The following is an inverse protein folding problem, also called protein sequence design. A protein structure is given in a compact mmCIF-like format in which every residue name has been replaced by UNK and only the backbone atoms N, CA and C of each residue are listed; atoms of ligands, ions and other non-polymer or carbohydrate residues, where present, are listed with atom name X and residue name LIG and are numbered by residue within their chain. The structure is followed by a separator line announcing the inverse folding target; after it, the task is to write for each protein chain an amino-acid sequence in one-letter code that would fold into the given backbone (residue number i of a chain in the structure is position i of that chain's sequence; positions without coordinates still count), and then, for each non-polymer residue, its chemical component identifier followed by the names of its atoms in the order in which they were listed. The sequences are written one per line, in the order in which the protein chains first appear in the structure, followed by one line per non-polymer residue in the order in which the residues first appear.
data_IF_310721661362
#
_entry.id   IF_310721661362
#
_cell.length_a   1.000
_cell.length_b   1.000
_cell.length_c   1.000
_cell.angle_alpha   90.00
_cell.angle_beta   90.00
_cell.angle_gamma   90.00
#
_symmetry.space_group_name_H-M   'P 1'
#
loop_
_entity.id
_entity.type
_entity.pdbx_description
1 polymer ?
#
# COMPACT_ATOMS: atom_id res chain seq x y z
N UNK A 1 -1.47 13.88 -18.87
CA UNK A 1 -1.84 12.64 -17.66
C UNK A 1 -2.11 13.47 -16.25
N UNK A 2 -1.04 14.16 -15.89
CA UNK A 2 -0.91 14.84 -14.54
C UNK A 2 -2.58 15.76 -14.07
N UNK A 3 -2.25 16.48 -15.12
CA UNK A 3 -3.57 17.18 -14.74
C UNK A 3 -4.94 16.97 -14.98
N UNK A 4 -5.23 15.51 -15.61
CA UNK A 4 -6.43 15.22 -15.74
C UNK A 4 -6.05 14.08 -14.28
N UNK A 5 -5.19 13.36 -13.35
CA UNK A 5 -5.51 13.13 -12.38
C UNK A 5 -5.70 14.32 -11.31
N UNK A 6 -5.63 15.54 -11.49
CA UNK A 6 -6.13 16.33 -10.60
C UNK A 6 -7.38 16.87 -11.03
N UNK A 7 -7.75 16.66 -12.19
CA UNK A 7 -9.20 16.93 -12.43
C UNK A 7 -10.08 15.94 -11.92
N UNK A 8 -9.90 14.57 -11.56
CA UNK A 8 -10.48 13.74 -11.41
C UNK A 8 -10.21 13.85 -9.79
N UNK A 9 -9.68 14.30 -9.37
CA UNK A 9 -9.45 14.42 -7.86
C UNK A 9 -10.50 15.59 -7.49
N UNK A 10 -10.63 16.52 -8.32
CA UNK A 10 -11.63 17.77 -8.10
C UNK A 10 -13.18 17.11 -8.32
N UNK A 11 -13.34 16.57 -9.16
CA UNK A 11 -14.43 15.63 -9.73
C UNK A 11 -14.59 14.94 -8.55
N UNK A 12 -14.20 13.88 -7.86
CA UNK A 12 -14.40 13.15 -6.77
C UNK A 12 -14.86 13.52 -5.04
N UNK A 13 -13.66 14.56 -5.08
CA UNK A 13 -13.51 15.18 -4.10
C UNK A 13 -12.14 14.10 -3.44
N UNK A 14 -11.58 13.70 -4.16
CA UNK A 14 -9.89 12.68 -3.29
C UNK A 14 -9.11 13.86 -2.79
N UNK A 15 -8.40 13.44 -1.91
CA UNK A 15 -7.62 13.93 -1.13
C UNK A 15 -6.01 13.12 -1.03
N UNK A 16 -5.82 12.19 -1.50
CA UNK A 16 -4.74 11.11 -2.57
C UNK A 16 -4.70 11.11 -3.53
N UNK A 17 -3.50 11.05 -3.82
CA UNK A 17 -3.25 10.24 -5.02
C UNK A 17 -1.94 9.54 -4.74
N UNK A 18 -1.97 7.72 -5.52
CA UNK A 18 -1.34 7.12 -5.22
C UNK A 18 -0.25 7.06 -6.42
N UNK A 19 1.12 7.07 -6.06
CA UNK A 19 2.59 7.54 -6.98
C UNK A 19 3.44 6.21 -7.04
N UNK A 20 3.81 5.16 -7.60
CA UNK A 20 4.32 4.36 -7.82
C UNK A 20 5.41 4.63 -8.84
N UNK A 21 7.10 4.00 -8.32
CA UNK A 21 8.29 4.55 -9.63
C UNK A 21 8.21 3.15 -9.89
N UNK A 22 8.67 2.75 -11.04
CA UNK A 22 9.00 1.47 -11.86
C UNK A 22 10.30 1.60 -12.24
N UNK A 23 11.20 2.44 -12.57
CA UNK A 23 12.54 2.87 -12.72
C UNK A 23 13.20 2.61 -11.67
N UNK A 24 14.67 2.27 -11.60
CA UNK A 24 15.65 2.65 -10.32
C UNK A 24 16.63 3.61 -10.70
N UNK A 25 16.32 4.33 -9.69
CA UNK A 25 16.95 5.43 -9.40
C UNK A 25 17.62 6.08 -8.41
N UNK A 26 18.55 6.48 -8.01
CA UNK A 26 18.83 7.01 -6.64
C UNK A 26 17.79 7.46 -5.57
N UNK A 27 18.28 7.94 -4.82
CA UNK A 27 17.13 8.67 -3.39
C UNK A 27 17.31 9.67 -3.64
N UNK A 28 17.99 10.34 -3.82
CA UNK A 28 18.82 12.08 -4.09
C UNK A 28 17.49 12.47 -5.70
N UNK A 29 17.74 11.75 -6.77
CA UNK A 29 16.71 11.80 -7.94
C UNK A 29 15.46 11.88 -7.88
N UNK A 30 15.12 10.43 -7.35
CA UNK A 30 13.84 10.39 -6.96
C UNK A 30 13.23 11.49 -5.80
N UNK A 31 13.84 11.71 -4.97
CA UNK A 31 13.25 12.68 -4.05
C UNK A 31 13.00 14.50 -4.59
N UNK A 32 13.89 14.41 -5.13
CA UNK A 32 13.57 15.93 -6.38
C UNK A 32 12.60 15.69 -7.06
N UNK A 33 12.41 14.61 -7.70
CA UNK A 33 11.21 14.20 -8.75
C UNK A 33 9.92 14.28 -8.18
N UNK A 34 9.44 13.59 -6.85
CA UNK A 34 8.81 13.45 -5.85
C UNK A 34 8.70 15.12 -5.03
N UNK A 35 9.69 16.13 -4.66
CA UNK A 35 9.29 17.12 -4.54
C UNK A 35 8.31 18.01 -5.52
N UNK A 36 9.04 18.03 -6.90
CA UNK A 36 8.77 18.75 -7.93
C UNK A 36 7.47 18.58 -8.22
N UNK A 37 6.40 16.74 -8.03
CA UNK A 37 5.29 16.74 -8.00
C UNK A 37 4.21 16.90 -7.08
N UNK A 38 5.12 17.17 -5.56
CA UNK A 38 4.43 17.83 -4.79
C UNK A 38 3.84 18.76 -4.61
N UNK A 39 5.13 19.50 -5.53
CA UNK A 39 4.37 21.70 -5.62
C UNK A 39 3.39 21.48 -6.43
N UNK A 40 3.40 20.87 -7.42
CA UNK A 40 2.47 20.80 -8.33
C UNK A 40 0.98 20.50 -8.25
N UNK A 41 0.91 19.27 -7.13
CA UNK A 41 0.02 18.51 -6.03
C UNK A 41 -0.80 20.01 -5.59
N UNK A 42 0.09 20.25 -4.78
CA UNK A 42 -0.89 21.17 -3.79
C UNK A 42 -0.63 20.69 -2.48
N UNK A 43 -2.75 21.05 -2.54
CA UNK A 43 -3.22 20.30 -1.61
C UNK A 43 -3.67 19.35 -1.22
N UNK A 44 -2.86 18.49 -2.60
CA UNK A 44 -3.01 16.89 -2.79
C UNK A 44 -2.29 15.84 -1.63
N UNK A 45 -2.22 15.52 -0.99
CA UNK A 45 -1.76 14.07 -0.41
C UNK A 45 -1.00 12.92 -1.52
N UNK A 46 0.23 12.88 -1.92
CA UNK A 46 1.19 11.95 -2.56
C UNK A 46 1.67 10.80 -2.08
N UNK A 47 0.71 10.00 -1.81
CA UNK A 47 1.47 8.60 -1.17
C UNK A 47 2.14 7.77 -2.06
N UNK A 48 3.39 7.69 -1.78
CA UNK A 48 3.99 7.06 -2.19
C UNK A 48 3.94 5.21 -1.85
N UNK A 49 3.96 4.25 -3.23
CA UNK A 49 3.95 3.19 -2.22
C UNK A 49 5.11 2.09 -2.99
N UNK A 50 5.70 1.43 -1.81
CA UNK A 50 6.45 0.94 -2.00
C UNK A 50 5.61 -0.50 -2.75
N UNK A 51 7.25 -0.78 -3.68
CA UNK A 51 6.50 -2.49 -4.15
C UNK A 51 7.89 -3.16 -4.59
N UNK A 52 8.32 -4.29 -4.13
CA UNK A 52 9.21 -5.62 -4.46
C UNK A 52 9.51 -5.24 -5.83
N UNK A 53 8.75 -5.62 -6.90
CA UNK A 53 9.20 -5.23 -8.51
C UNK A 53 9.80 -3.68 -9.04
N UNK A 54 9.68 -2.56 -7.89
CA UNK A 54 9.92 -1.42 -8.69
C UNK A 54 10.93 -0.48 -8.18
N UNK A 55 10.96 0.27 -8.47
CA UNK A 55 12.25 1.43 -8.51
C UNK A 55 12.08 2.07 -6.44
N UNK A 56 11.09 1.80 -5.71
CA UNK A 56 11.46 1.82 -4.49
C UNK A 56 10.55 0.19 -4.13
N UNK A 57 11.23 -0.55 -4.12
CA UNK A 57 11.28 -2.13 -3.57
C UNK A 57 10.69 -2.21 -1.99
N UNK A 58 11.17 -1.25 -0.99
CA UNK A 58 10.63 -1.66 0.03
C UNK A 58 10.29 -0.31 0.53
N UNK A 59 10.19 -0.29 2.21
CA UNK A 59 9.46 0.83 2.96
C UNK A 59 10.41 1.34 3.51
N UNK A 60 12.07 0.85 3.60
CA UNK A 60 13.44 1.25 3.91
C UNK A 60 13.97 2.90 3.12
N UNK A 61 13.95 1.91 1.50
CA UNK A 61 13.67 3.04 0.29
C UNK A 61 12.90 4.07 0.14
N UNK A 62 11.58 3.72 0.48
CA UNK A 62 10.35 4.50 0.51
C UNK A 62 10.57 6.18 1.20
N UNK A 63 11.02 5.63 2.92
CA UNK A 63 11.29 6.39 3.74
C UNK A 63 12.69 7.39 3.17
N UNK A 64 13.45 6.98 2.93
CA UNK A 64 14.15 7.64 2.33
C UNK A 64 13.80 8.56 1.27
N UNK A 65 13.22 8.30 0.28
CA UNK A 65 13.13 9.15 -0.85
C UNK A 65 11.64 10.46 -0.17
N UNK A 66 11.00 10.12 0.77
CA UNK A 66 10.37 10.81 1.21
C UNK A 66 10.67 11.69 2.26
N UNK A 67 11.44 11.02 2.88
CA UNK A 67 11.99 12.14 3.88
C UNK A 67 13.11 13.15 3.32
N UNK A 68 14.14 12.35 2.29
CA UNK A 68 14.57 13.57 1.25
C UNK A 68 13.50 14.12 0.35
N UNK A 69 12.80 14.14 0.29
CA UNK A 69 11.33 15.12 -0.70
C UNK A 69 11.36 16.45 0.28
N UNK A 70 11.03 16.18 1.59
CA UNK A 70 11.08 17.44 2.48
C UNK A 70 9.82 18.31 2.38
N UNK A 71 8.34 17.65 2.21
CA UNK A 71 7.81 17.84 1.76
C UNK A 71 6.19 17.35 2.63
N UNK A 72 5.66 18.11 2.99
CA UNK A 72 4.44 17.67 3.98
C UNK A 72 3.05 16.63 3.56
N UNK A 73 3.02 17.37 2.37
CA UNK A 73 2.39 16.41 1.24
C UNK A 73 3.04 14.58 0.72
N UNK A 74 4.18 14.70 1.15
CA UNK A 74 4.50 13.32 0.44
C UNK A 74 4.38 12.39 2.01
N UNK A 75 3.62 11.25 1.69
CA UNK A 75 3.50 9.96 2.25
C UNK A 75 3.65 8.70 1.84
N UNK A 76 3.84 7.77 2.89
CA UNK A 76 3.83 6.71 2.40
C UNK A 76 2.51 5.30 2.12
N UNK A 77 2.27 4.99 1.69
CA UNK A 77 1.15 4.10 2.12
C UNK A 77 1.98 2.50 1.92
N UNK A 78 1.09 2.01 2.85
CA UNK A 78 1.99 0.57 2.96
C UNK A 78 0.67 -0.96 2.42
N UNK A 79 1.30 -1.53 1.59
CA UNK A 79 0.49 -2.99 1.51
C UNK A 79 1.24 -4.38 1.85
N UNK A 80 0.20 -5.25 2.13
CA UNK A 80 0.79 -6.24 3.11
C UNK A 80 1.15 -7.24 1.94
N UNK A 81 0.63 -7.10 0.43
CA UNK A 81 1.55 -8.33 -0.23
C UNK A 81 2.75 -7.62 -0.39
N UNK A 82 2.93 -6.73 -0.99
CA UNK A 82 4.04 -5.80 -0.91
C UNK A 82 5.25 -5.68 0.10
N UNK A 83 4.30 -5.77 0.98
CA UNK A 83 5.49 -6.31 2.52
C UNK A 83 6.10 -7.22 2.43
N UNK A 84 5.43 -7.73 2.61
CA UNK A 84 5.62 -10.23 2.46
C UNK A 84 6.53 -10.53 1.49
N UNK A 85 6.25 -9.91 0.44
CA UNK A 85 6.67 -10.02 -0.73
C UNK A 85 8.38 -9.18 -0.97
N UNK A 86 8.70 -7.97 -0.28
CA UNK A 86 9.78 -7.03 -0.02
C UNK A 86 10.65 -8.06 1.32
N UNK A 87 10.22 -9.54 1.60
CA UNK A 87 10.66 -10.28 3.18
C UNK A 87 10.89 -8.95 3.94
N UNK A 88 10.25 -8.20 3.79
CA UNK A 88 9.98 -7.33 5.39
C UNK A 88 9.60 -7.86 6.45
N UNK A 89 9.82 -8.50 7.83
CA UNK A 89 9.50 -9.10 8.78
C UNK A 89 8.18 -8.16 9.25
N UNK A 90 6.78 -8.59 9.88
CA UNK A 90 5.86 -7.35 10.39
C UNK A 90 6.51 -7.29 11.94
N UNK A 91 7.46 -6.53 11.93
CA UNK A 91 7.83 -5.87 13.52
C UNK A 91 7.86 -4.39 13.40
N UNK A 92 7.53 -3.78 14.16
CA UNK A 92 7.71 -2.06 14.56
C UNK A 92 9.04 -1.71 14.08
N UNK A 93 10.15 -2.07 14.18
CA UNK A 93 11.15 -2.41 13.92
C UNK A 93 11.90 -1.90 12.59
N UNK A 94 11.08 -2.42 12.01
CA UNK A 94 11.04 -1.94 9.92
C UNK A 94 10.22 -0.53 9.85
N UNK A 95 9.39 0.06 10.85
CA UNK A 95 8.69 1.48 11.10
C UNK A 95 9.46 2.21 12.03
N UNK A 96 10.72 1.51 12.38
CA UNK A 96 11.69 2.76 13.28
C UNK A 96 11.92 3.92 12.52
N UNK A 97 11.75 5.60 13.25
CA UNK A 97 12.52 6.52 12.34
C UNK A 97 11.16 7.12 11.39
N UNK A 98 10.31 6.24 11.19
CA UNK A 98 8.75 6.80 10.53
C UNK A 98 8.04 7.36 11.37
N UNK A 99 7.61 9.00 11.14
CA UNK A 99 6.41 9.31 12.46
C UNK A 99 5.27 8.73 11.52
N UNK A 100 4.36 8.53 12.56
CA UNK A 100 2.63 7.69 12.55
C UNK A 100 1.87 8.62 11.10
N UNK A 101 1.91 9.89 11.52
CA UNK A 101 1.72 10.80 10.36
C UNK A 101 2.14 10.98 9.15
N UNK A 102 3.28 10.15 8.70
CA UNK A 102 3.50 9.85 7.24
C UNK A 102 3.33 8.83 6.59
N UNK A 103 2.56 7.71 7.59
CA UNK A 103 2.11 6.94 6.77
C UNK A 103 0.19 7.49 6.57
N UNK A 104 -0.11 7.44 5.37
CA UNK A 104 -1.45 8.01 4.68
C UNK A 104 -2.14 6.90 4.76
N UNK A 105 -2.58 5.99 4.15
CA UNK A 105 -3.02 4.53 4.18
C UNK A 105 -2.21 3.45 3.98
N UNK A 106 -3.60 2.08 4.34
CA UNK A 106 -2.85 1.23 4.42
C UNK A 106 -3.77 -0.07 3.07
N UNK A 107 -3.17 -0.75 2.31
CA UNK A 107 -3.77 -1.91 1.44
C UNK A 107 -3.43 -3.46 2.57
N UNK A 108 -4.72 -3.99 2.22
CA UNK A 108 -5.10 -5.05 3.01
C UNK A 108 -5.36 -5.98 1.74
N UNK A 109 -4.69 -7.49 2.23
CA UNK A 109 -4.66 -8.64 1.14
C UNK A 109 -4.17 -9.56 2.17
N UNK A 110 -4.16 -10.77 1.32
CA UNK A 110 -3.11 -12.00 2.05
C UNK A 110 -1.87 -12.60 0.56
N UNK A 111 -1.14 -13.62 1.00
CA UNK A 111 -0.19 -13.99 -0.08
C UNK A 111 -0.28 -15.73 0.58
N UNK A 112 -0.07 -16.10 -0.92
CA UNK A 112 0.71 -17.67 -0.81
C UNK A 112 1.64 -17.67 0.17
N UNK A 113 1.92 -19.04 0.42
CA UNK A 113 3.27 -19.51 1.01
C UNK A 113 3.98 -19.19 0.07
N UNK A 114 3.65 -19.88 -1.20
CA UNK A 114 4.77 -19.74 -2.02
C UNK A 114 4.26 -18.63 -3.63
N UNK A 115 4.85 -17.95 -4.49
CA UNK A 115 4.07 -17.67 -5.72
C UNK A 115 3.56 -18.80 -6.36
N UNK A 116 2.10 -18.50 -6.46
CA UNK A 116 1.06 -19.74 -7.28
C UNK A 116 1.59 -20.12 -7.95
N UNK A 117 1.33 -19.38 -9.40
CA UNK A 117 1.55 -19.86 -11.17
C UNK A 117 2.59 -19.31 -11.06
N UNK A 118 3.73 -18.40 -10.67
CA UNK A 118 4.54 -17.55 -11.35
C UNK A 118 5.74 -17.09 -10.60
N UNK A 119 6.84 -17.33 -11.00
CA UNK A 119 8.26 -16.58 -10.32
C UNK A 119 8.32 -15.42 -10.60
N UNK A 120 7.47 -14.41 -11.29
CA UNK A 120 7.34 -13.14 -11.30
C UNK A 120 6.68 -12.30 -10.58
N UNK A 121 6.98 -11.50 -9.47
CA UNK A 121 5.81 -10.87 -8.51
C UNK A 121 4.81 -9.84 -9.07
N UNK A 122 5.52 -9.25 -10.14
CA UNK A 122 4.54 -8.20 -11.12
C UNK A 122 2.97 -9.00 -11.13
N UNK A 123 3.60 -10.44 -11.85
CA UNK A 123 2.23 -11.17 -12.29
C UNK A 123 1.64 -11.28 -11.31
N UNK A 124 1.78 -11.93 -10.44
CA UNK A 124 1.38 -12.24 -8.71
C UNK A 124 0.68 -11.25 -8.28
N UNK A 125 1.21 -10.27 -7.99
CA UNK A 125 0.89 -8.67 -8.04
C UNK A 125 -0.71 -8.48 -8.14
N UNK A 126 -0.33 -8.61 -9.97
CA UNK A 126 -1.90 -8.39 -10.41
C UNK A 126 -2.75 -9.52 -10.97
N UNK A 127 -2.72 -10.45 -10.48
CA UNK A 127 -3.19 -11.70 -10.98
C UNK A 127 -3.90 -12.59 -9.41
N UNK A 128 -2.85 -13.03 -8.74
CA UNK A 128 -2.83 -13.54 -7.49
C UNK A 128 -3.29 -13.38 -6.20
N UNK A 129 -3.61 -11.81 -5.63
CA UNK A 129 -3.82 -11.76 -4.31
C UNK A 129 -4.91 -12.09 -3.92
N UNK A 130 -4.72 -12.77 -2.49
CA UNK A 130 -5.75 -13.63 -1.76
C UNK A 130 -6.19 -12.21 -0.69
N UNK A 131 -7.73 -12.60 -0.85
CA UNK A 131 -8.25 -11.73 0.31
C UNK A 131 -7.69 -11.59 2.29
N UNK A 132 -7.81 -10.80 2.57
CA UNK A 132 -7.35 -10.54 3.70
C UNK A 132 -7.83 -11.61 4.79
N UNK A 133 -6.73 -12.28 4.87
CA UNK A 133 -6.83 -13.78 6.42
C UNK A 133 -7.26 -14.68 5.79
N UNK A 134 -7.06 -15.20 4.08
CA UNK A 134 -7.17 -16.22 3.28
C UNK A 134 -6.01 -16.79 3.20
N UNK A 135 -4.58 -16.20 3.29
CA UNK A 135 -3.26 -16.81 3.31
C UNK A 135 -2.53 -17.21 4.17
N UNK A 136 -1.26 -17.15 3.92
CA UNK A 136 -0.46 -17.44 5.09
C UNK A 136 -0.77 -16.57 6.53
N UNK A 137 -1.75 -16.13 6.59
CA UNK A 137 -2.00 -15.21 7.79
C UNK A 137 -0.85 -14.01 8.40
N UNK A 138 -0.49 -13.10 7.53
CA UNK A 138 0.08 -11.96 7.35
C UNK A 138 -0.74 -11.30 7.89
N UNK A 139 -2.06 -10.68 7.19
CA UNK A 139 -2.73 -9.41 7.60
C UNK A 139 -3.19 -9.02 8.80
N UNK A 140 -3.58 -10.09 9.88
CA UNK A 140 -3.90 -9.66 11.17
C UNK A 140 -2.64 -9.13 12.03
N UNK A 141 -1.77 -9.60 11.94
CA UNK A 141 -0.53 -9.10 12.34
C UNK A 141 0.17 -7.76 11.76
N UNK A 142 -0.07 -8.07 10.60
CA UNK A 142 -0.15 -6.37 10.09
C UNK A 142 -0.34 -5.09 10.20
N UNK A 143 -2.11 -5.79 10.73
CA UNK A 143 -2.85 -4.22 11.00
C UNK A 143 -3.13 -4.14 12.31
N UNK A 144 -1.90 -5.23 13.30
CA UNK A 144 -1.64 -5.07 14.36
C UNK A 144 -0.95 -4.35 14.74
N UNK A 145 0.50 -4.25 14.19
CA UNK A 145 1.63 -3.31 14.15
C UNK A 145 1.27 -2.27 13.59
N UNK A 146 0.30 -1.97 12.60
CA UNK A 146 0.14 -0.47 12.02
C UNK A 146 -0.68 0.16 13.46
N UNK A 147 -1.37 -0.20 14.09
CA UNK A 147 -2.65 0.08 15.34
C UNK A 147 -1.21 0.72 16.38
N UNK A 148 -0.83 -0.55 16.62
CA UNK A 148 0.70 -0.19 17.83
C UNK A 148 1.68 0.61 17.43
N UNK A 149 2.07 0.69 16.09
CA UNK A 149 2.68 2.07 15.72
C UNK A 149 2.35 3.35 15.84
N UNK A 150 0.81 3.33 16.41
CA UNK A 150 -0.33 4.80 15.96
C UNK A 150 -0.29 5.75 15.21
N UNK A 151 -0.39 4.83 13.96
CA UNK A 151 -0.90 4.94 12.71
C UNK A 151 -2.57 5.48 12.84
N UNK A 152 -2.74 6.51 11.76
CA UNK A 152 -4.30 6.54 11.68
C UNK A 152 -4.55 6.90 10.25
N UNK A 153 -4.31 5.72 9.73
CA UNK A 153 -4.51 5.65 8.05
C UNK A 153 -5.71 6.74 7.50
N UNK A 154 -5.67 7.32 6.42
CA UNK A 154 -6.96 7.65 6.17
C UNK A 154 -7.78 7.07 5.57
N UNK A 155 -7.61 5.94 4.76
CA UNK A 155 -8.38 4.62 4.61
C UNK A 155 -7.41 3.51 4.68
N UNK A 156 -8.29 2.61 5.01
CA UNK A 156 -7.90 1.05 4.75
C UNK A 156 -8.40 0.59 3.91
N UNK A 157 -7.33 0.50 2.45
CA UNK A 157 -8.00 -0.18 1.06
C UNK A 157 -8.11 -1.78 1.33
N UNK A 158 -8.65 -2.33 0.53
CA UNK A 158 -8.80 -3.49 0.12
C UNK A 158 -8.21 -3.91 -1.09
N UNK A 159 -7.06 -4.57 -1.40
CA UNK A 159 -7.12 -4.61 -2.91
C UNK A 159 -6.31 -6.42 -3.22
N UNK A 160 -6.97 -6.63 -3.45
CA UNK A 160 -6.98 -8.05 -3.67
C UNK A 160 -7.78 -8.26 -5.53
N UNK A 161 -6.40 -8.18 -5.72
CA UNK A 161 -6.73 -8.44 -7.83
C UNK A 161 -6.39 -10.03 -7.55
N UNK A 162 -7.38 -10.44 -8.19
CA UNK A 162 -7.33 -11.98 -7.93
C UNK A 162 -8.02 -12.74 -9.26
N UNK A 163 -8.00 -13.40 -10.24
CA UNK A 163 -8.44 -14.02 -11.39
C UNK A 163 -8.83 -14.87 -10.75
N UNK A 164 -8.95 -15.56 -10.13
CA UNK A 164 -9.53 -16.75 -9.15
C UNK A 164 -11.26 -16.75 -8.53
N UNK A 165 -11.15 -14.92 -8.28
CA UNK A 165 -11.67 -14.98 -7.39
C UNK A 165 -12.77 -14.15 -8.77
N UNK A 166 -12.52 -13.57 -9.87
CA UNK A 166 -12.99 -12.67 -10.83
C UNK A 166 -13.71 -13.92 -11.81
N UNK A 167 -13.26 -15.22 -12.02
CA UNK A 167 -13.55 -16.29 -12.66
C UNK A 167 -15.09 -16.89 -11.92
N UNK A 168 -15.07 -16.05 -10.68
CA UNK A 168 -16.50 -16.86 -9.55
C UNK A 168 -17.90 -15.65 -9.64
N UNK A 169 -17.32 -14.55 -10.67
CA UNK A 169 -17.95 -13.42 -10.53
C UNK A 169 -17.77 -12.23 -9.75
N UNK A 170 -17.93 -11.34 -10.16
CA UNK A 170 -17.65 -10.06 -9.26
C UNK A 170 -18.25 -10.11 -7.96
N UNK A 171 -19.41 -10.47 -8.27
CA UNK A 171 -20.53 -10.62 -6.98
C UNK A 171 -19.93 -11.55 -5.64
N UNK A 172 -19.30 -12.50 -6.01
CA UNK A 172 -18.74 -13.63 -5.16
C UNK A 172 -17.19 -12.72 -4.87
N UNK A 173 -16.40 -12.35 -5.78
CA UNK A 173 -15.40 -11.30 -5.22
C UNK A 173 -15.11 -10.54 -4.45
N UNK A 174 -16.36 -9.64 -4.33
CA UNK A 174 -16.56 -8.64 -3.69
C UNK A 174 -17.29 -9.01 -2.24
N UNK A 175 -17.99 -9.67 -2.04
CA UNK A 175 -18.33 -10.51 -1.04
C UNK A 175 -17.54 -11.29 -0.02
N UNK A 176 -16.91 -12.16 -0.48
CA UNK A 176 -15.45 -12.90 -0.64
C UNK A 176 -14.49 -12.03 0.45
N UNK A 177 -14.26 -11.10 -0.13
CA UNK A 177 -13.21 -10.15 0.36
C UNK A 177 -13.65 -9.01 1.39
N UNK A 178 -14.65 -8.26 1.03
CA UNK A 178 -15.52 -7.99 2.02
C UNK A 178 -15.68 -8.84 3.68
N UNK A 179 -16.19 -10.05 3.43
CA UNK A 179 -16.44 -10.81 4.78
C UNK A 179 -14.94 -11.00 5.44
N UNK A 180 -14.16 -11.25 4.45
CA UNK A 180 -12.74 -11.77 4.99
C UNK A 180 -12.10 -10.10 5.83
N UNK A 181 -12.39 -9.17 5.00
CA UNK A 181 -12.05 -8.00 5.47
C UNK A 181 -12.72 -7.42 7.05
N UNK A 182 -13.93 -7.89 7.19
CA UNK A 182 -14.43 -7.64 8.66
C UNK A 182 -13.94 -8.20 9.64
N UNK A 183 -13.79 -10.15 9.36
CA UNK A 183 -12.64 -10.38 10.28
C UNK A 183 -11.69 -9.84 10.83
N UNK A 184 -10.49 -10.37 9.96
CA UNK A 184 -9.56 -9.53 9.85
C UNK A 184 -9.59 -8.41 10.92
N UNK A 185 -10.27 -7.23 10.59
CA UNK A 185 -10.35 -5.80 11.02
C UNK A 185 -11.14 -6.25 12.45
N UNK A 186 -12.02 -7.09 12.81
CA UNK A 186 -12.99 -7.41 14.16
C UNK A 186 -11.83 -7.79 15.06
N UNK A 187 -10.44 -8.92 14.68
CA UNK A 187 -9.92 -9.43 15.30
C UNK A 187 -8.52 -8.49 15.40
N UNK A 188 -7.97 -7.39 14.48
CA UNK A 188 -6.91 -6.82 14.68
C UNK A 188 -6.96 -5.67 15.34
N UNK A 189 -8.49 -4.73 14.50
CA UNK A 189 -8.30 -3.24 14.85
C UNK A 189 -10.23 -3.08 14.76
N UNK A 190 -10.97 -3.42 16.05
CA UNK A 190 -12.14 -3.23 15.69
C UNK A 190 -12.88 -2.01 16.03
N UNK A 191 -11.76 -0.92 16.51
CA UNK A 191 -11.78 0.38 16.33
C UNK A 191 -12.39 1.40 15.41
N UNK A 192 -12.06 0.39 14.04
CA UNK A 192 -11.61 1.09 12.68
C UNK A 192 -13.42 0.81 11.41
N UNK A 193 -14.29 -0.43 12.47
CA UNK A 193 -15.33 -0.49 11.98
C UNK A 193 -16.42 0.11 12.80
#
# INVERSE_FOLDING_TARGET
KEQLCFHMCELFNVKQINCGLMENYSVEYTAQKLRELCHRAGKYIIGVEPMPYSGIPDVKKGWAVVKAADCENAKLILDTWHWVRANQPIELSVLEGIPADKIVSIQINDVWERPYATTILRDESMHDRLAPGTGIGTTVPFVKMIKEKGIRPNAIGVEVISDANLEKGIEYAAKHTYENTKKVLEEAWPEVL
#
